data_IF_671416884331
#
_entry.id   IF_671416884331
#
_cell.length_a   1.000
_cell.length_b   1.000
_cell.length_c   1.000
_cell.angle_alpha   90.00
_cell.angle_beta   90.00
_cell.angle_gamma   90.00
#
_symmetry.space_group_name_H-M   'P 1'
#
loop_
_entity.id
_entity.type
_entity.pdbx_description
1 polymer ?
#
# COMPACT_ATOMS: atom_id res chain seq x y z
N UNK A 1 2.16 19.17 14.34
CA UNK A 1 3.45 18.27 14.25
C UNK A 1 2.53 16.85 13.89
N UNK A 2 1.38 16.43 14.47
CA UNK A 2 0.71 15.30 13.97
C UNK A 2 0.14 15.16 13.02
N UNK A 3 -0.31 15.96 11.74
CA UNK A 3 -0.59 16.29 10.61
C UNK A 3 0.34 15.61 9.61
N UNK A 4 1.57 16.28 9.64
CA UNK A 4 2.31 15.53 8.32
C UNK A 4 2.99 13.87 8.05
N UNK A 5 2.86 13.63 9.60
CA UNK A 5 3.38 12.53 10.09
C UNK A 5 2.02 11.32 8.94
N UNK A 6 0.57 11.93 9.72
CA UNK A 6 -0.53 11.39 9.30
C UNK A 6 -0.34 11.34 7.76
N UNK A 7 -0.53 12.42 7.26
CA UNK A 7 -0.48 12.84 5.59
C UNK A 7 0.86 11.71 5.03
N UNK A 8 2.07 11.52 5.74
CA UNK A 8 3.66 10.86 4.98
C UNK A 8 3.02 9.55 4.64
N UNK A 9 2.14 8.81 5.89
CA UNK A 9 1.55 7.40 6.13
C UNK A 9 0.09 7.45 5.25
N UNK A 10 0.03 8.27 4.76
CA UNK A 10 -1.40 8.36 3.69
C UNK A 10 -0.92 7.92 2.23
N UNK A 11 0.04 9.04 2.01
CA UNK A 11 0.97 8.86 0.63
C UNK A 11 1.57 7.21 0.65
N UNK A 12 2.54 7.02 1.90
CA UNK A 12 3.14 5.21 1.47
C UNK A 12 2.15 4.27 1.85
N UNK A 13 1.16 4.62 2.14
CA UNK A 13 0.00 3.65 2.03
C UNK A 13 -0.61 3.40 0.80
N UNK A 14 -0.73 4.89 0.17
CA UNK A 14 -1.39 4.99 -1.40
C UNK A 14 -0.36 4.55 -2.48
N UNK A 15 0.97 4.75 -2.33
CA UNK A 15 2.30 4.18 -3.59
C UNK A 15 2.24 2.80 -3.24
N UNK A 16 1.87 2.15 -1.85
CA UNK A 16 2.34 0.62 -2.16
C UNK A 16 0.75 -0.06 -2.70
N UNK A 17 -0.06 0.63 -2.17
CA UNK A 17 -1.39 -0.25 -3.20
C UNK A 17 -1.08 0.18 -4.67
N UNK A 18 -0.71 1.40 -5.09
CA UNK A 18 -0.53 1.72 -6.36
C UNK A 18 0.33 0.46 -6.91
N UNK A 19 1.09 0.20 -6.47
CA UNK A 19 2.38 -0.70 -6.95
C UNK A 19 1.66 -2.10 -6.95
N UNK A 20 1.38 -2.14 -6.18
CA UNK A 20 0.69 -3.73 -5.88
C UNK A 20 -0.35 -3.88 -7.02
N UNK A 21 -1.40 -2.87 -7.14
CA UNK A 21 -1.90 -2.87 -8.66
C UNK A 21 -1.59 -2.79 -9.51
N UNK A 22 -0.56 -2.33 -10.02
CA UNK A 22 -0.15 -2.14 -11.44
C UNK A 22 0.97 -3.50 -11.64
N UNK A 23 1.24 -4.01 -10.61
CA UNK A 23 2.11 -5.80 -10.62
C UNK A 23 1.17 -6.50 -11.08
N UNK A 24 -0.03 -6.39 -11.10
CA UNK A 24 -1.54 -7.26 -11.01
C UNK A 24 -1.93 -8.04 -9.80
N UNK A 25 -1.09 -7.95 -8.70
CA UNK A 25 -1.54 -8.53 -7.77
C UNK A 25 -2.73 -8.41 -7.01
N UNK A 26 -3.16 -7.32 -6.82
CA UNK A 26 -4.34 -7.15 -6.76
C UNK A 26 -5.48 -6.41 -7.48
N UNK A 27 -6.73 -5.93 -7.77
CA UNK A 27 -7.57 -5.35 -8.57
C UNK A 27 -7.86 -4.04 -7.82
N UNK A 28 -7.92 -2.99 -8.40
CA UNK A 28 -8.37 -2.16 -7.81
C UNK A 28 -9.51 -1.76 -6.95
N UNK A 29 -10.69 -3.30 -7.57
CA UNK A 29 -11.87 -3.51 -6.81
C UNK A 29 -11.73 -4.50 -5.20
N UNK A 30 -10.22 -4.56 -5.73
CA UNK A 30 -10.53 -5.40 -4.59
C UNK A 30 -10.19 -4.45 -2.73
N UNK A 31 -11.32 -4.39 -2.09
CA UNK A 31 -11.63 -3.89 -1.05
C UNK A 31 -10.61 -3.90 0.39
N UNK A 32 -9.66 -5.56 0.30
CA UNK A 32 -8.93 -6.13 0.67
C UNK A 32 -7.58 -5.27 0.69
N UNK A 33 -7.50 -4.57 -0.14
CA UNK A 33 -6.17 -3.70 -0.62
C UNK A 33 -6.00 -2.92 0.52
N UNK A 34 -7.04 -2.22 0.52
CA UNK A 34 -7.75 -1.04 1.72
C UNK A 34 -7.47 -0.98 3.17
N UNK A 35 -7.78 -2.68 3.43
CA UNK A 35 -7.72 -2.79 4.97
C UNK A 35 -6.65 -3.18 5.43
N UNK A 36 -5.72 -3.40 4.60
CA UNK A 36 -3.84 -3.87 5.19
C UNK A 36 -3.02 -2.54 5.86
N UNK A 37 -2.76 -2.78 6.67
CA UNK A 37 -1.47 -1.79 7.36
C UNK A 37 -0.53 -1.50 6.42
N UNK A 38 0.51 -0.48 6.68
CA UNK A 38 1.54 0.27 5.78
C UNK A 38 2.42 -1.19 5.88
N UNK A 39 2.89 -2.00 6.95
CA UNK A 39 3.77 -3.08 6.72
C UNK A 39 3.40 -3.90 6.01
N UNK A 40 2.04 -4.59 6.03
CA UNK A 40 1.58 -5.88 5.43
C UNK A 40 1.78 -5.31 3.77
N UNK A 41 1.81 -3.67 3.45
CA UNK A 41 1.29 -3.71 2.04
C UNK A 41 2.89 -3.46 1.52
N UNK A 42 3.87 -3.09 2.58
CA UNK A 42 5.25 -3.11 2.50
C UNK A 42 5.68 -4.68 2.36
N UNK A 43 5.07 -5.55 2.98
CA UNK A 43 5.87 -6.94 3.10
C UNK A 43 5.27 -7.66 1.28
N UNK A 44 4.26 -7.16 0.99
CA UNK A 44 3.63 -7.65 0.19
C UNK A 44 4.33 -6.97 -1.50
N UNK A 45 4.84 -5.93 -1.36
CA UNK A 45 5.91 -5.30 -2.30
C UNK A 45 6.70 -5.94 -2.35
N UNK A 46 7.56 -6.10 -0.71
CA UNK A 46 9.01 -7.10 -1.18
C UNK A 46 9.23 -8.12 -1.93
N UNK A 47 8.06 -9.02 -1.45
CA UNK A 47 7.71 -10.36 -2.01
C UNK A 47 7.54 -10.26 -3.53
N UNK A 48 6.94 -9.65 -4.53
CA UNK A 48 6.51 -9.03 -5.68
C UNK A 48 8.24 -9.09 -6.39
N UNK A 49 8.78 -7.86 -5.41
CA UNK A 49 10.61 -7.77 -6.12
C UNK A 49 11.65 -8.52 -5.85
N UNK A 50 10.93 -9.80 -5.43
CA UNK A 50 11.98 -11.15 -5.15
C UNK A 50 11.90 -12.21 -6.76
#
# INVERSE_FOLDING_TARGET
MSTQLRTAITELKQYYIDKLVHAGVFKQSDRQIYSFTLTELEGLCRKIQQ
#
